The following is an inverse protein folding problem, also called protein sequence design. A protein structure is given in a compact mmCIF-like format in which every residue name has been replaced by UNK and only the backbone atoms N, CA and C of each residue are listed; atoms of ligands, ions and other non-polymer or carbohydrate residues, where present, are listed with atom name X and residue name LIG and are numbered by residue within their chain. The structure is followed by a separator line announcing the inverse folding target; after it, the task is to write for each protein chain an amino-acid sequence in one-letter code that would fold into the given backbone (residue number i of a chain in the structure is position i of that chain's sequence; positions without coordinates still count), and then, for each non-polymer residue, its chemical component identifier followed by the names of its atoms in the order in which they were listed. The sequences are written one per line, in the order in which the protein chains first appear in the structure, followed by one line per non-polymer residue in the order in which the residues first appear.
data_IF_589759742935
#
_entry.id   IF_589759742935
#
_cell.length_a   1.000
_cell.length_b   1.000
_cell.length_c   1.000
_cell.angle_alpha   90.00
_cell.angle_beta   90.00
_cell.angle_gamma   90.00
#
_symmetry.space_group_name_H-M   'P 1'
#
loop_
_entity.id
_entity.type
_entity.pdbx_description
1 polymer ?
#
# COMPACT_ATOMS: atom_id res chain seq x y z
N UNK A 1 30.80 19.98 -3.53
CA UNK A 1 31.06 18.42 -2.29
C UNK A 1 29.47 18.04 -2.13
N UNK A 2 28.86 16.92 -2.59
CA UNK A 2 27.82 17.11 -2.77
C UNK A 2 27.39 15.57 -1.67
N UNK A 3 27.19 15.52 -0.14
CA UNK A 3 27.06 14.39 0.22
C UNK A 3 26.11 13.34 -0.05
N UNK A 4 26.83 12.35 -0.62
CA UNK A 4 26.00 10.98 -0.90
C UNK A 4 25.26 10.38 0.99
N UNK A 5 24.43 11.02 0.55
CA UNK A 5 23.64 10.80 2.19
C UNK A 5 22.66 9.10 1.88
N UNK A 6 23.86 8.30 2.45
CA UNK A 6 22.46 6.79 1.99
C UNK A 6 21.79 6.78 3.38
N UNK A 7 20.52 7.24 3.16
CA UNK A 7 19.45 7.28 3.30
C UNK A 7 18.92 5.65 3.40
N UNK A 8 19.47 5.06 5.14
CA UNK A 8 18.50 3.74 5.30
C UNK A 8 17.01 4.01 4.64
N UNK A 9 16.18 3.16 3.69
CA UNK A 9 14.98 3.24 3.56
C UNK A 9 14.26 2.74 4.81
N UNK A 10 13.08 3.86 4.89
CA UNK A 10 12.38 3.86 5.94
C UNK A 10 12.12 2.72 5.79
N UNK A 11 11.53 1.63 6.69
CA UNK A 11 10.69 0.76 7.33
C UNK A 11 9.58 1.06 8.29
N UNK A 12 8.30 0.15 7.66
CA UNK A 12 6.84 0.42 8.59
C UNK A 12 6.46 -0.64 9.10
N UNK A 13 5.87 -0.92 10.66
CA UNK A 13 5.96 -2.00 11.34
C UNK A 13 4.68 -1.72 11.51
N UNK A 14 3.55 -0.88 11.13
CA UNK A 14 2.23 -0.82 11.25
C UNK A 14 1.36 -0.02 10.08
N UNK A 15 -0.05 -0.49 10.01
CA UNK A 15 -0.63 0.48 8.81
C UNK A 15 -0.92 2.01 9.33
N UNK A 16 -0.74 1.91 10.76
CA UNK A 16 -0.91 2.84 11.79
C UNK A 16 0.05 4.31 11.16
N UNK A 17 1.40 3.75 11.62
CA UNK A 17 2.73 4.53 10.89
C UNK A 17 2.51 4.91 9.73
N UNK A 18 2.35 4.17 8.90
CA UNK A 18 1.96 4.79 6.85
C UNK A 18 1.15 5.27 7.15
N UNK A 19 -0.24 5.17 8.01
CA UNK A 19 -1.45 6.51 7.99
C UNK A 19 -0.66 7.96 8.29
N UNK A 20 0.03 7.96 9.52
CA UNK A 20 0.38 8.93 9.73
C UNK A 20 1.59 10.01 8.75
N UNK A 21 2.22 8.67 8.41
CA UNK A 21 3.37 9.35 7.27
C UNK A 21 2.78 9.91 5.74
N UNK A 22 1.51 9.02 5.68
CA UNK A 22 0.91 9.95 4.29
C UNK A 22 0.06 11.07 4.26
N UNK A 23 -0.47 11.13 5.66
CA UNK A 23 -1.21 12.37 6.45
C UNK A 23 0.04 13.29 6.24
N UNK A 24 1.27 13.50 6.65
CA UNK A 24 2.32 14.17 7.30
C UNK A 24 2.71 14.90 5.58
N UNK A 25 2.73 14.05 4.66
CA UNK A 25 3.27 14.87 3.40
C UNK A 25 2.08 15.11 2.41
N UNK A 26 0.88 15.20 3.60
CA UNK A 26 -0.75 15.84 2.73
C UNK A 26 -1.26 15.00 1.76
N UNK A 27 -1.03 13.62 1.88
CA UNK A 27 -1.65 12.51 1.28
C UNK A 27 -2.72 12.16 1.85
N UNK A 28 -3.83 11.61 1.07
CA UNK A 28 -5.30 11.74 1.44
C UNK A 28 -5.55 9.97 0.97
N UNK A 29 -4.82 9.24 1.09
CA UNK A 29 -5.28 7.79 0.54
C UNK A 29 -6.06 6.83 1.30
N UNK A 30 -6.02 7.19 2.92
CA UNK A 30 -6.27 6.40 4.63
C UNK A 30 -7.51 7.93 4.52
N UNK A 31 -7.78 8.92 3.66
CA UNK A 31 -9.01 9.78 4.42
C UNK A 31 -10.53 8.95 4.21
N UNK A 32 -11.11 9.35 5.22
CA UNK A 32 -12.53 8.54 5.13
C UNK A 32 -13.20 8.74 4.00
N UNK A 33 -13.14 9.95 2.91
CA UNK A 33 -13.82 10.10 1.41
C UNK A 33 -13.11 9.11 0.66
N UNK A 34 -12.13 8.91 0.61
CA UNK A 34 -11.04 8.40 -0.24
C UNK A 34 -11.81 6.99 -0.16
N UNK A 35 -11.43 6.20 1.27
CA UNK A 35 -11.45 5.09 1.32
C UNK A 35 -13.09 4.55 1.42
N UNK A 36 -13.98 5.65 1.82
CA UNK A 36 -15.47 5.47 1.45
C UNK A 36 -15.82 5.49 -0.03
N UNK A 37 -15.19 6.17 -0.73
CA UNK A 37 -15.63 6.27 -2.35
C UNK A 37 -15.36 4.87 -3.15
N UNK A 38 -14.11 4.60 -2.66
CA UNK A 38 -13.94 3.05 -3.38
C UNK A 38 -14.11 2.13 -2.73
N UNK A 39 -14.92 1.96 -1.81
CA UNK A 39 -15.27 1.02 -0.20
C UNK A 39 -13.67 0.50 -0.43
N UNK A 40 -13.02 1.28 0.29
CA UNK A 40 -11.59 0.28 0.63
C UNK A 40 -11.54 -0.66 2.12
N UNK A 41 -10.76 -1.74 1.81
CA UNK A 41 -10.54 -2.62 2.95
C UNK A 41 -9.04 -2.73 2.70
N UNK A 42 -8.73 -1.93 4.34
CA UNK A 42 -6.71 -2.13 4.08
C UNK A 42 -6.59 -3.15 5.57
N UNK A 43 -6.03 -4.16 5.24
CA UNK A 43 -5.45 -5.07 5.75
C UNK A 43 -3.92 -5.19 6.35
N UNK A 44 -3.99 -5.46 7.91
CA UNK A 44 -3.21 -4.73 8.77
C UNK A 44 -1.63 -5.16 8.96
N UNK A 45 -1.39 -6.13 7.96
CA UNK A 45 -0.20 -6.76 7.76
C UNK A 45 0.59 -6.29 6.88
N UNK A 46 2.04 -5.56 7.38
CA UNK A 46 2.88 -5.54 6.36
C UNK A 46 4.02 -6.60 6.27
N UNK A 47 4.10 -6.18 4.94
CA UNK A 47 5.31 -7.00 4.86
C UNK A 47 6.50 -6.36 3.72
N UNK A 48 7.72 -6.80 4.48
CA UNK A 48 9.23 -6.58 4.27
C UNK A 48 9.14 -4.82 4.66
N UNK A 49 8.25 -4.44 5.38
CA UNK A 49 8.42 -2.69 5.84
C UNK A 49 8.12 -1.69 4.97
N UNK A 50 7.46 -2.73 4.22
CA UNK A 50 7.05 -1.56 2.78
C UNK A 50 5.66 -1.78 2.11
N UNK A 51 5.21 -3.01 1.86
CA UNK A 51 3.80 -3.42 1.16
C UNK A 51 2.98 -4.06 2.10
N UNK A 52 2.01 -3.68 1.86
CA UNK A 52 0.52 -3.94 2.11
C UNK A 52 -0.60 -4.38 1.41
N UNK A 53 -1.61 -4.83 1.85
CA UNK A 53 -2.92 -5.65 1.33
C UNK A 53 -4.05 -4.45 1.18
N UNK A 54 -4.46 -4.12 0.18
CA UNK A 54 -5.72 -3.48 0.36
C UNK A 54 -6.76 -4.16 -0.85
N UNK A 55 -8.12 -3.77 -1.11
CA UNK A 55 -9.05 -4.47 -1.37
C UNK A 55 -10.08 -3.19 -1.80
N UNK A 56 -10.71 -3.21 -3.51
CA UNK A 56 -11.66 -2.25 -3.83
C UNK A 56 -12.49 -2.66 -4.45
N UNK A 57 -14.00 -2.14 -4.38
CA UNK A 57 -14.86 -2.97 -5.44
C UNK A 57 -14.28 -2.12 -6.56
N UNK A 58 -14.59 -3.27 -7.80
CA UNK A 58 -14.38 -2.62 -9.40
C UNK A 58 -15.08 -1.85 -9.73
N UNK A 59 -16.39 -1.54 -9.94
CA UNK A 59 -17.21 -0.51 -9.99
C UNK A 59 -18.43 -0.28 -8.96
N UNK A 60 -19.31 0.43 -9.40
CA UNK A 60 -20.55 0.44 -8.38
C UNK A 60 -21.40 -0.24 -8.94
N UNK A 61 -21.33 -0.69 -9.88
CA UNK A 61 -22.34 -1.88 -10.70
C UNK A 61 -22.18 -3.28 -10.34
N UNK A 62 -20.48 -3.30 -10.25
CA UNK A 62 -20.08 -4.20 -10.04
C UNK A 62 -19.74 -5.13 -8.60
N UNK A 63 -20.04 -5.66 -7.95
CA UNK A 63 -19.89 -6.27 -6.38
C UNK A 63 -18.66 -6.98 -5.94
N UNK A 64 -17.98 -7.46 -7.52
CA UNK A 64 -16.41 -7.75 -7.53
C UNK A 64 -15.40 -6.72 -6.74
N UNK A 65 -14.61 -7.81 -5.86
CA UNK A 65 -13.79 -7.01 -4.85
C UNK A 65 -12.26 -7.60 -5.25
N UNK A 66 -11.58 -6.67 -5.55
CA UNK A 66 -10.06 -6.87 -5.92
C UNK A 66 -9.52 -6.68 -4.93
N UNK A 67 -8.10 -7.31 -4.88
CA UNK A 67 -7.02 -7.23 -3.93
C UNK A 67 -5.86 -6.50 -4.67
N UNK A 68 -5.07 -5.76 -3.97
CA UNK A 68 -3.95 -4.96 -4.78
C UNK A 68 -2.66 -4.84 -3.34
N UNK A 69 -1.65 -5.68 -3.94
CA UNK A 69 -0.57 -4.73 -3.12
C UNK A 69 -0.07 -3.15 -3.31
N UNK A 70 0.07 -2.81 -2.36
CA UNK A 70 0.64 -0.98 -2.06
C UNK A 70 1.72 -1.21 -1.54
N UNK A 71 2.81 -0.60 -2.09
CA UNK A 71 3.97 -0.24 -2.12
C UNK A 71 3.83 1.02 -1.30
N UNK A 72 4.45 1.28 -0.02
CA UNK A 72 4.69 2.60 0.82
C UNK A 72 6.08 2.93 0.52
N UNK A 73 6.64 4.28 0.01
CA UNK A 73 8.39 4.49 -0.33
C UNK A 73 8.46 5.31 1.25
N UNK A 74 9.41 5.57 1.16
CA UNK A 74 10.04 5.78 2.69
C UNK A 74 9.58 7.28 3.16
N UNK A 75 8.64 8.02 1.98
CA UNK A 75 7.97 9.34 2.78
C UNK A 75 6.54 9.23 3.21
N UNK A 76 6.29 8.07 3.14
CA UNK A 76 4.46 7.59 3.20
C UNK A 76 3.94 7.89 1.83
N UNK A 77 4.42 7.96 0.92
CA UNK A 77 3.88 8.01 -0.46
C UNK A 77 2.95 6.41 -0.73
N UNK A 78 2.03 6.43 -1.26
CA UNK A 78 1.55 4.85 -1.29
C UNK A 78 2.08 5.13 -3.54
N UNK A 79 2.92 4.38 -3.37
CA UNK A 79 3.14 5.09 -5.00
C UNK A 79 2.29 3.25 -6.13
N UNK A 80 2.30 3.79 -6.77
CA UNK A 80 1.22 2.56 -7.95
C UNK A 80 2.70 1.85 -8.14
N UNK A 81 2.66 0.15 -7.65
CA UNK A 81 2.94 -0.78 -8.28
C UNK A 81 2.71 -0.71 -9.39
N UNK A 82 3.40 -1.25 -10.39
CA UNK A 82 3.29 -0.92 -12.00
C UNK A 82 3.70 -2.41 -12.49
N UNK A 83 2.93 -3.23 -13.14
CA UNK A 83 1.48 -2.66 -13.26
C UNK A 83 0.68 -2.95 -12.28
N UNK A 84 -0.37 -2.08 -12.04
CA UNK A 84 -1.57 -2.03 -11.39
C UNK A 84 -2.10 -3.81 -11.46
N UNK A 85 -1.58 -4.60 -10.67
CA UNK A 85 -1.97 -6.14 -10.60
C UNK A 85 -3.47 -5.68 -9.30
N UNK A 86 -4.18 -6.63 -9.99
CA UNK A 86 -5.73 -6.88 -9.82
C UNK A 86 -5.43 -8.19 -9.26
N UNK A 87 -5.80 -9.16 -8.03
CA UNK A 87 -5.93 -10.13 -7.44
C UNK A 87 -7.00 -10.52 -7.25
N UNK A 88 -7.46 -11.70 -7.60
CA UNK A 88 -8.97 -12.04 -7.43
C UNK A 88 -8.77 -13.01 -6.00
N UNK A 89 -8.04 -12.88 -4.88
CA UNK A 89 -7.99 -13.78 -3.84
C UNK A 89 -7.40 -12.56 -2.87
N UNK A 90 -7.74 -12.58 -1.38
CA UNK A 90 -6.13 -11.70 -0.71
C UNK A 90 -5.63 -12.83 -0.72
N UNK A 91 -5.20 -14.29 -0.67
CA UNK A 91 -4.04 -14.99 -0.44
C UNK A 91 -3.08 -14.87 -2.10
N UNK A 92 -3.58 -14.92 -3.17
CA UNK A 92 -2.77 -13.97 -4.21
C UNK A 92 -2.01 -13.23 -3.78
N UNK A 93 -2.53 -11.77 -3.17
CA UNK A 93 -2.05 -10.34 -3.25
C UNK A 93 -1.03 -10.74 -2.27
N UNK A 94 -1.49 -11.53 -0.96
CA UNK A 94 -0.43 -11.99 0.18
C UNK A 94 0.94 -12.90 -0.88
N UNK A 95 0.45 -13.75 -0.74
CA UNK A 95 1.77 -13.95 -1.99
C UNK A 95 2.95 -13.52 -2.85
N UNK A 96 2.04 -12.29 -3.59
CA UNK A 96 2.74 -11.33 -4.41
C UNK A 96 3.50 -10.08 -3.22
N UNK A 97 2.49 -10.05 -2.49
CA UNK A 97 3.65 -8.91 -1.38
C UNK A 97 4.51 -9.62 -0.30
N UNK A 98 4.71 -10.92 -0.17
CA UNK A 98 5.35 -11.62 0.41
C UNK A 98 7.33 -11.73 -0.74
N UNK A 99 6.48 -12.03 -1.60
CA UNK A 99 7.62 -12.49 -2.53
C UNK A 99 8.14 -11.17 -2.93
N UNK A 100 7.54 -10.30 -3.37
CA UNK A 100 8.46 -8.35 -3.46
C UNK A 100 8.65 -8.00 -2.57
N UNK A 101 8.50 -8.59 -1.29
CA UNK A 101 9.20 -8.26 0.41
C UNK A 101 10.51 -8.75 0.29
N UNK A 102 10.33 -10.21 -0.31
CA UNK A 102 11.85 -10.90 -0.43
C UNK A 102 12.94 -9.99 -1.56
N UNK A 103 12.97 -9.16 -2.33
CA UNK A 103 13.39 -8.64 -3.17
C UNK A 103 13.97 -7.35 -2.56
N UNK A 104 13.78 -6.94 -1.44
CA UNK A 104 14.25 -5.65 -0.80
C UNK A 104 15.59 -5.84 -0.08
#
# INVERSE_FOLDING_TARGET
MSENVTTTPRRYDSIEEIIQANESIGHCWFSPSTTSFFRSKVYPEIYGGRFFVSSEKTSFDDPTRVYTVREVNDRGAIVPMYPREWHKTKAQAVGVARDAAREL
#
